data_IF_919529363756
#
_entry.id   IF_919529363756
#
_cell.length_a   1.000
_cell.length_b   1.000
_cell.length_c   1.000
_cell.angle_alpha   90.00
_cell.angle_beta   90.00
_cell.angle_gamma   90.00
#
_symmetry.space_group_name_H-M   'P 1'
#
loop_
_entity.id
_entity.type
_entity.pdbx_description
1 polymer ?
#
# COMPACT_ATOMS: atom_id res chain seq x y z
N UNK A 1 35.83 -5.00 2.05
CA UNK A 1 34.89 -6.06 2.83
C UNK A 1 33.67 -6.20 2.44
N UNK A 2 32.93 -7.07 1.96
CA UNK A 2 31.78 -7.53 1.36
C UNK A 2 31.05 -7.32 2.48
N UNK A 3 29.98 -6.31 2.96
CA UNK A 3 28.68 -6.65 3.85
C UNK A 3 28.36 -7.73 3.52
N UNK A 4 27.77 -8.84 4.09
CA UNK A 4 27.33 -10.00 4.39
C UNK A 4 25.40 -9.73 3.92
N UNK A 5 25.02 -9.83 3.06
CA UNK A 5 23.74 -9.80 2.54
C UNK A 5 22.66 -10.83 3.56
N UNK A 6 22.53 -9.79 4.13
CA UNK A 6 20.99 -10.77 5.09
C UNK A 6 19.67 -10.34 4.56
N UNK A 7 18.82 -11.44 5.24
CA UNK A 7 17.56 -11.11 5.07
C UNK A 7 16.52 -9.29 5.65
N UNK A 8 16.19 -9.11 4.81
CA UNK A 8 15.54 -7.92 5.46
C UNK A 8 14.44 -8.15 5.96
N UNK A 9 14.44 -7.72 7.50
CA UNK A 9 13.16 -8.19 8.31
C UNK A 9 12.15 -7.12 8.48
N UNK A 10 10.81 -6.92 8.54
CA UNK A 10 10.00 -5.80 8.92
C UNK A 10 8.67 -6.52 10.08
N UNK A 11 8.94 -6.31 10.94
CA UNK A 11 8.27 -6.60 12.16
C UNK A 11 7.51 -6.13 12.18
N UNK A 12 5.83 -6.20 12.11
CA UNK A 12 4.28 -6.11 12.03
C UNK A 12 4.05 -5.03 13.44
N UNK A 13 3.07 -4.37 13.33
CA UNK A 13 2.46 -4.12 12.22
C UNK A 13 3.32 -3.06 11.11
N UNK A 14 2.74 -3.31 10.09
CA UNK A 14 3.25 -2.18 9.39
C UNK A 14 2.76 -1.00 8.69
N UNK A 15 3.12 0.37 9.10
CA UNK A 15 2.30 1.18 8.03
C UNK A 15 2.85 1.67 6.80
N UNK A 16 2.07 1.75 6.07
CA UNK A 16 2.25 1.79 4.53
C UNK A 16 1.59 3.32 4.27
N UNK A 17 2.77 4.07 3.49
CA UNK A 17 1.85 5.33 2.56
C UNK A 17 2.18 5.12 1.08
N UNK A 18 1.07 4.54 0.86
CA UNK A 18 0.77 4.53 -1.06
C UNK A 18 0.70 5.74 -1.29
N UNK A 19 1.41 6.01 -2.80
CA UNK A 19 1.02 7.17 -3.91
C UNK A 19 0.10 6.78 -5.14
N UNK A 20 -1.06 7.12 -5.45
CA UNK A 20 -1.32 6.56 -6.23
C UNK A 20 -1.54 7.68 -7.67
N UNK A 21 -1.46 6.96 -9.10
CA UNK A 21 -0.70 7.68 -10.37
C UNK A 21 -2.14 8.55 -10.35
N UNK A 22 -3.08 8.33 -10.16
CA UNK A 22 -4.41 10.11 -10.24
C UNK A 22 -4.94 10.23 -8.76
N UNK A 23 -6.07 10.82 -9.02
CA UNK A 23 -7.07 11.38 -7.78
C UNK A 23 -8.09 10.30 -7.60
N UNK A 24 -8.20 9.86 -9.13
CA UNK A 24 -9.68 8.89 -9.03
C UNK A 24 -9.06 7.73 -8.38
N UNK A 25 -7.70 7.05 -8.83
CA UNK A 25 -7.13 5.75 -8.35
C UNK A 25 -6.96 6.36 -6.70
N UNK A 26 -7.11 7.57 -6.16
CA UNK A 26 -7.13 7.34 -4.58
C UNK A 26 -8.47 7.65 -4.03
N UNK A 27 -9.62 7.59 -4.87
CA UNK A 27 -11.26 7.95 -4.49
C UNK A 27 -11.04 6.39 -4.54
N UNK A 28 -11.02 5.45 -5.83
CA UNK A 28 -11.44 4.17 -5.34
C UNK A 28 -11.03 3.27 -4.85
N UNK A 29 -9.82 3.14 -4.21
CA UNK A 29 -8.79 2.44 -3.35
C UNK A 29 -9.42 2.93 -1.90
N UNK A 30 -9.76 4.36 -1.35
CA UNK A 30 -10.65 4.71 -0.56
C UNK A 30 -11.87 4.22 -0.34
N UNK A 31 -12.70 3.23 -0.71
CA UNK A 31 -13.27 2.95 -0.52
C UNK A 31 -12.98 1.42 0.22
N UNK A 32 -12.21 0.87 0.32
CA UNK A 32 -11.41 -0.23 1.42
C UNK A 32 -11.52 1.04 2.72
N UNK A 33 -12.14 0.38 3.68
CA UNK A 33 -12.27 1.07 5.20
C UNK A 33 -10.92 1.32 5.81
N UNK A 34 -9.94 0.33 5.76
CA UNK A 34 -8.83 0.45 6.22
C UNK A 34 -7.72 1.77 5.96
N UNK A 35 -8.15 2.28 4.45
CA UNK A 35 -7.44 3.27 3.43
C UNK A 35 -7.46 4.42 3.96
N UNK A 36 -6.75 5.33 4.46
CA UNK A 36 -6.96 6.68 4.72
C UNK A 36 -6.60 7.24 3.66
N UNK A 37 -7.13 8.57 3.13
CA UNK A 37 -6.74 9.60 2.19
C UNK A 37 -5.98 10.78 3.08
N UNK A 38 -4.95 10.85 2.87
CA UNK A 38 -3.82 11.82 3.73
C UNK A 38 -3.59 12.93 2.61
N UNK A 39 -3.67 13.06 1.83
CA UNK A 39 -3.09 14.30 0.63
C UNK A 39 -3.42 13.75 -0.89
N UNK A 40 -4.05 14.58 -1.71
CA UNK A 40 -3.79 14.52 -2.99
C UNK A 40 -3.96 13.10 -3.41
N UNK A 41 -2.76 12.52 -3.97
CA UNK A 41 -2.77 11.05 -4.41
C UNK A 41 -2.49 9.90 -3.13
N UNK A 42 -2.20 10.43 -2.22
CA UNK A 42 -1.50 10.37 -0.78
C UNK A 42 -2.43 9.33 -0.30
N UNK A 43 -1.97 7.48 0.33
CA UNK A 43 -3.08 7.49 0.97
C UNK A 43 -2.03 6.36 2.29
N UNK A 44 -2.90 6.52 3.02
CA UNK A 44 -2.09 5.55 4.05
C UNK A 44 -2.87 4.58 4.69
N UNK A 45 -2.61 3.25 4.84
CA UNK A 45 -3.02 1.92 6.07
C UNK A 45 -2.28 1.36 6.38
N UNK A 46 -2.38 0.83 7.33
CA UNK A 46 -1.46 0.03 8.58
C UNK A 46 -1.86 -1.59 8.20
N UNK A 47 -1.22 -2.66 8.04
CA UNK A 47 -1.64 -3.34 8.02
C UNK A 47 -0.72 -5.34 9.09
N UNK A 48 -1.02 -5.64 9.53
CA UNK A 48 -0.94 -6.72 10.53
C UNK A 48 0.27 -7.28 10.66
N UNK A 49 0.81 -7.80 8.79
CA UNK A 49 1.82 -8.23 8.65
C UNK A 49 2.53 -7.49 6.84
N UNK A 50 3.99 -7.55 6.95
CA UNK A 50 4.07 -7.58 5.09
C UNK A 50 3.48 -8.15 4.06
N UNK A 51 2.87 -9.66 4.72
CA UNK A 51 2.15 -10.38 3.60
C UNK A 51 0.71 -9.67 3.50
N UNK A 52 0.40 -9.54 4.68
CA UNK A 52 -0.65 -8.50 4.60
C UNK A 52 -1.00 -7.30 3.70
N UNK A 53 0.01 -6.51 3.89
CA UNK A 53 0.43 -4.91 2.81
C UNK A 53 0.20 -5.59 1.48
N UNK A 54 1.11 -6.35 1.26
CA UNK A 54 1.53 -6.99 -0.11
C UNK A 54 -0.09 -7.34 -0.51
N UNK A 55 -0.39 -8.22 0.34
CA UNK A 55 -1.91 -8.01 -0.79
C UNK A 55 -2.94 -7.57 -0.87
N UNK A 56 -2.97 -6.45 0.52
CA UNK A 56 -3.55 -5.07 0.17
C UNK A 56 -3.44 -4.31 -0.96
N UNK A 57 -2.11 -4.15 -1.44
CA UNK A 57 -1.41 -3.38 -2.56
C UNK A 57 -1.66 -4.13 -4.13
N UNK A 58 -1.83 -5.56 -4.02
CA UNK A 58 -2.20 -6.36 -5.06
C UNK A 58 -3.84 -5.97 -5.36
N UNK A 59 -4.77 -6.05 -4.37
CA UNK A 59 -6.15 -5.49 -4.40
C UNK A 59 -6.52 -4.27 -5.11
N UNK A 60 -5.25 -3.54 -5.12
CA UNK A 60 -5.56 -1.74 -4.99
C UNK A 60 -5.01 -2.01 -7.16
N UNK A 61 -3.97 -3.13 -6.89
CA UNK A 61 -3.96 -3.18 -8.47
C UNK A 61 -4.43 -3.63 -9.20
N UNK A 62 -5.22 -4.82 -8.88
CA UNK A 62 -7.20 -5.29 -9.48
C UNK A 62 -7.41 -3.91 -9.44
N UNK A 63 -8.03 -3.18 -9.09
CA UNK A 63 -8.98 -2.19 -8.68
C UNK A 63 -8.51 -0.87 -9.59
N UNK A 64 -7.31 -0.75 -10.16
CA UNK A 64 -6.81 0.05 -11.30
C UNK A 64 -7.62 -0.13 -12.48
N UNK A 65 -7.73 -1.55 -12.77
CA UNK A 65 -8.43 -1.44 -14.03
C UNK A 65 -9.70 -1.26 -14.36
N UNK A 66 -10.54 -1.01 -13.26
CA UNK A 66 -12.21 -0.38 -13.24
C UNK A 66 -11.70 1.29 -14.10
N UNK A 67 -10.59 2.00 -13.93
CA UNK A 67 -10.35 3.25 -14.48
C UNK A 67 -9.71 3.64 -15.54
N UNK A 68 -9.49 2.29 -16.66
CA UNK A 68 -9.10 2.18 -17.61
C UNK A 68 -9.82 2.94 -18.72
#
# INVERSE_FOLDING_TARGET
VHAEARCFELPGPVSCRLQTTTTAHADLFCQWPEFERVEGVTLTFTAPTVQAAVRMLNCCSAMSFMLK
#
